data_IF_275647492024
#
_entry.id   IF_275647492024
#
_cell.length_a   1.000
_cell.length_b   1.000
_cell.length_c   1.000
_cell.angle_alpha   90.00
_cell.angle_beta   90.00
_cell.angle_gamma   90.00
#
_symmetry.space_group_name_H-M   'P 1'
#
loop_
_entity.id
_entity.type
_entity.pdbx_description
1 polymer ?
#
# COMPACT_ATOMS: atom_id res chain seq x y z
N UNK A 1 -11.19 -2.07 -33.96
CA UNK A 1 -11.71 -2.47 -32.56
C UNK A 1 -13.26 -1.67 -31.86
N UNK A 2 -14.45 -2.64 -31.89
CA UNK A 2 -15.49 -2.07 -31.23
C UNK A 2 -15.89 -0.70 -31.23
N UNK A 3 -16.77 0.60 -31.67
CA UNK A 3 -16.33 1.53 -30.63
C UNK A 3 -17.62 1.56 -29.62
N UNK A 4 -18.34 0.67 -29.68
CA UNK A 4 -18.83 0.91 -27.90
C UNK A 4 -18.11 -0.22 -27.00
N UNK A 5 -17.04 -0.58 -27.29
CA UNK A 5 -15.78 -1.21 -26.35
C UNK A 5 -15.17 -0.09 -26.29
N UNK A 6 -14.58 1.08 -26.99
CA UNK A 6 -13.89 2.03 -27.07
C UNK A 6 -14.32 3.49 -26.30
N UNK A 7 -16.06 3.52 -26.11
CA UNK A 7 -16.87 4.33 -25.42
C UNK A 7 -17.14 4.06 -23.77
N UNK A 8 -17.07 2.50 -24.19
CA UNK A 8 -17.25 2.42 -22.66
C UNK A 8 -15.86 2.35 -21.44
N UNK A 9 -14.56 2.19 -22.43
CA UNK A 9 -13.23 2.18 -21.39
C UNK A 9 -13.43 4.02 -21.82
N UNK A 10 -13.37 4.80 -22.47
CA UNK A 10 -13.54 6.57 -22.17
C UNK A 10 -14.37 6.50 -20.93
N UNK A 11 -15.24 6.15 -20.79
CA UNK A 11 -16.29 6.61 -19.39
C UNK A 11 -15.70 5.89 -18.30
N UNK A 12 -15.08 5.11 -18.23
CA UNK A 12 -14.53 4.08 -17.48
C UNK A 12 -13.26 5.12 -16.90
N UNK A 13 -12.50 5.67 -17.79
CA UNK A 13 -11.12 6.21 -17.39
C UNK A 13 -11.27 7.65 -17.14
N UNK A 14 -12.26 8.32 -17.81
CA UNK A 14 -12.88 9.77 -17.11
C UNK A 14 -13.72 9.43 -15.36
N UNK A 15 -14.54 8.52 -14.99
CA UNK A 15 -15.27 8.35 -13.83
C UNK A 15 -13.77 7.76 -12.96
N UNK A 16 -12.21 6.96 -13.15
CA UNK A 16 -11.56 6.78 -12.16
C UNK A 16 -10.69 8.30 -12.25
N UNK A 17 -10.60 9.08 -13.15
CA UNK A 17 -9.49 10.30 -13.13
C UNK A 17 -10.66 10.83 -11.88
N UNK A 18 -11.85 11.27 -12.17
CA UNK A 18 -13.05 12.03 -11.49
C UNK A 18 -13.08 11.54 -9.77
N UNK A 19 -12.54 10.35 -9.60
CA UNK A 19 -12.52 9.97 -8.38
C UNK A 19 -11.46 10.25 -7.60
N UNK A 20 -10.27 10.18 -8.52
CA UNK A 20 -8.91 10.89 -8.36
C UNK A 20 -8.73 12.09 -7.58
N UNK A 21 -9.28 13.03 -9.08
CA UNK A 21 -9.25 14.39 -8.07
C UNK A 21 -10.36 14.83 -7.44
N UNK A 22 -11.44 14.03 -6.88
CA UNK A 22 -11.96 14.37 -5.29
C UNK A 22 -12.05 14.22 -4.89
N UNK A 23 -10.63 13.30 -4.81
CA UNK A 23 -9.78 12.77 -2.96
C UNK A 23 -9.49 13.40 -2.63
N UNK A 24 -8.71 14.12 -4.27
CA UNK A 24 -7.51 15.40 -3.42
C UNK A 24 -7.80 16.46 -3.47
N UNK A 25 -8.93 16.72 -3.68
CA UNK A 25 -9.90 18.04 -3.34
C UNK A 25 -10.48 17.93 -1.82
N UNK A 26 -10.71 16.67 -1.57
CA UNK A 26 -11.23 16.52 0.06
C UNK A 26 -9.35 16.29 0.96
N UNK A 27 -8.94 16.14 0.32
CA UNK A 27 -7.73 15.58 1.32
C UNK A 27 -7.43 17.45 1.75
N UNK A 28 -7.41 18.13 0.22
CA UNK A 28 -7.06 19.47 0.53
C UNK A 28 -8.06 20.45 1.89
N UNK A 29 -8.89 20.23 1.53
CA UNK A 29 -10.18 21.01 1.96
C UNK A 29 -10.27 20.50 3.74
N UNK A 30 -9.83 19.36 4.27
CA UNK A 30 -9.89 18.74 5.52
C UNK A 30 -8.65 18.30 6.31
N UNK A 31 -7.51 18.92 5.44
CA UNK A 31 -6.40 19.07 6.40
C UNK A 31 -6.11 18.89 7.52
N UNK A 32 -6.81 19.50 8.36
CA UNK A 32 -6.82 19.95 9.91
C UNK A 32 -7.83 19.04 10.30
N UNK A 33 -8.73 18.39 9.68
CA UNK A 33 -9.66 17.73 10.31
C UNK A 33 -9.36 16.14 10.19
N UNK A 34 -7.74 15.84 11.52
CA UNK A 34 -7.13 14.61 11.17
C UNK A 34 -7.86 13.31 11.32
N UNK A 35 -8.63 13.29 12.52
CA UNK A 35 -9.46 11.82 12.21
C UNK A 35 -10.08 12.06 11.43
N UNK A 36 -11.60 12.46 11.28
CA UNK A 36 -12.17 12.50 10.03
C UNK A 36 -11.76 11.95 8.50
N UNK A 37 -10.67 12.82 8.11
CA UNK A 37 -9.78 11.86 6.86
C UNK A 37 -9.60 10.76 7.19
N UNK A 38 -9.17 10.26 7.81
CA UNK A 38 -8.01 9.21 8.01
C UNK A 38 -9.34 8.01 8.34
N UNK A 39 -10.31 8.28 9.05
CA UNK A 39 -11.57 7.17 9.34
C UNK A 39 -11.95 7.43 7.44
N UNK A 40 -12.22 8.59 6.56
CA UNK A 40 -12.65 8.65 5.36
C UNK A 40 -11.81 7.46 4.26
N UNK A 41 -10.89 8.03 4.75
CA UNK A 41 -9.34 6.91 3.92
C UNK A 41 -9.45 5.70 4.20
N UNK A 42 -9.24 5.43 5.60
CA UNK A 42 -9.62 4.12 5.88
C UNK A 42 -10.69 3.23 5.16
N UNK A 43 -12.34 3.64 5.18
CA UNK A 43 -13.46 3.57 4.53
C UNK A 43 -13.31 3.09 3.20
N UNK A 44 -13.22 4.37 2.66
CA UNK A 44 -13.10 4.39 1.39
C UNK A 44 -11.74 3.04 0.78
N UNK A 45 -10.53 2.96 1.30
CA UNK A 45 -10.06 1.70 0.87
C UNK A 45 -10.61 0.57 0.85
N UNK A 46 -11.76 0.14 1.96
CA UNK A 46 -12.19 -0.98 2.02
C UNK A 46 -13.34 -1.03 1.14
N UNK A 47 -13.92 0.13 1.32
CA UNK A 47 -14.78 -0.18 0.06
C UNK A 47 -14.34 -0.12 -1.65
N UNK A 48 -13.41 0.15 -1.98
CA UNK A 48 -12.84 0.24 -2.79
C UNK A 48 -12.50 -1.25 -3.14
N UNK A 49 -11.39 -1.88 -2.07
CA UNK A 49 -11.06 -3.02 -2.43
C UNK A 49 -12.06 -3.89 -2.74
N UNK A 50 -12.86 -4.30 -1.82
CA UNK A 50 -14.47 -4.59 -2.29
C UNK A 50 -14.79 -4.94 -3.70
N UNK A 51 -14.99 -3.53 -3.95
CA UNK A 51 -15.83 -2.99 -5.47
C UNK A 51 -14.83 -3.55 -6.39
N UNK A 52 -13.46 -3.65 -6.24
CA UNK A 52 -12.26 -3.91 -7.33
C UNK A 52 -12.77 -5.20 -6.98
N UNK A 53 -12.56 -6.29 -6.35
CA UNK A 53 -12.87 -7.68 -5.79
C UNK A 53 -13.72 -8.35 -6.80
N UNK A 54 -15.06 -7.50 -6.50
CA UNK A 54 -16.60 -7.92 -6.79
C UNK A 54 -16.71 -7.74 -8.65
N UNK A 55 -16.03 -6.34 -9.10
CA UNK A 55 -16.44 -6.00 -10.41
C UNK A 55 -14.95 -6.25 -11.34
N UNK A 56 -13.89 -6.89 -10.42
CA UNK A 56 -12.72 -7.96 -11.75
C UNK A 56 -13.25 -9.27 -11.64
N UNK A 57 -13.70 -9.88 -10.55
CA UNK A 57 -14.03 -11.78 -9.87
C UNK A 57 -12.92 -11.84 -9.55
N UNK A 58 -12.13 -11.54 -8.85
CA UNK A 58 -11.20 -11.53 -8.08
C UNK A 58 -10.75 -12.82 -7.11
N UNK A 59 -12.21 -12.93 -6.91
CA UNK A 59 -12.00 -13.99 -5.45
C UNK A 59 -11.07 -14.00 -4.56
N UNK A 60 -11.07 -13.38 -4.22
CA UNK A 60 -10.02 -12.58 -3.04
C UNK A 60 -10.55 -13.72 -1.40
N UNK A 61 -9.74 -14.18 -0.74
CA UNK A 61 -9.85 -15.03 0.36
C UNK A 61 -9.70 -14.24 1.40
N UNK A 62 -10.54 -14.94 2.64
CA UNK A 62 -10.69 -13.82 3.72
C UNK A 62 -9.56 -13.58 4.28
N UNK A 63 -8.28 -14.01 4.31
CA UNK A 63 -7.21 -13.25 4.64
C UNK A 63 -6.30 -12.30 4.23
N UNK A 64 -6.98 -12.34 2.82
CA UNK A 64 -6.74 -11.18 1.69
C UNK A 64 -7.68 -9.79 2.41
N UNK A 65 -8.31 -9.70 2.46
CA UNK A 65 -9.46 -8.94 3.69
C UNK A 65 -9.03 -8.65 4.74
N UNK A 66 -8.90 -9.52 5.62
CA UNK A 66 -7.44 -9.04 6.72
C UNK A 66 -6.80 -8.32 6.38
N UNK A 67 -5.88 -8.45 5.54
CA UNK A 67 -4.69 -7.61 5.35
C UNK A 67 -4.81 -6.29 5.14
N UNK A 68 -6.18 -6.19 4.23
CA UNK A 68 -6.71 -4.64 4.19
C UNK A 68 -7.15 -4.04 5.18
N UNK A 69 -7.85 -4.75 5.84
CA UNK A 69 -8.45 -4.30 7.37
C UNK A 69 -7.44 -3.84 8.45
N UNK A 70 -6.43 -4.16 8.10
CA UNK A 70 -5.01 -4.06 8.58
C UNK A 70 -4.29 -3.14 8.55
N UNK A 71 -4.30 -3.16 7.10
CA UNK A 71 -3.71 -1.80 6.51
C UNK A 71 -4.64 -0.60 6.89
N UNK A 72 -5.93 -0.69 6.42
CA UNK A 72 -6.51 0.33 6.83
C UNK A 72 -6.53 0.90 8.28
N UNK A 73 -6.55 0.05 9.14
CA UNK A 73 -6.48 0.55 10.55
C UNK A 73 -5.38 1.13 11.03
N UNK A 74 -4.47 0.10 11.13
CA UNK A 74 -2.82 0.44 11.12
C UNK A 74 -2.37 1.90 10.77
N UNK A 75 -2.38 1.59 8.89
CA UNK A 75 -1.86 2.88 8.25
C UNK A 75 -2.55 3.98 8.19
N UNK A 76 -3.73 4.10 8.09
CA UNK A 76 -5.07 5.23 8.84
C UNK A 76 -5.48 5.91 9.81
N UNK A 77 -5.48 5.03 10.94
CA UNK A 77 -6.79 5.24 11.83
C UNK A 77 -5.88 5.31 12.93
N UNK A 78 -4.56 4.63 12.80
CA UNK A 78 -3.69 4.70 13.99
C UNK A 78 -2.37 5.32 13.51
N UNK A 79 -2.69 6.01 12.73
CA UNK A 79 -1.35 6.92 11.86
C UNK A 79 -0.49 7.68 13.18
N UNK A 80 -1.52 8.22 13.73
CA UNK A 80 -0.77 9.54 14.95
C UNK A 80 0.00 8.74 16.03
N UNK A 81 0.35 7.16 15.39
CA UNK A 81 1.21 6.71 16.86
C UNK A 81 2.59 6.89 16.07
N UNK A 82 2.59 7.42 14.93
CA UNK A 82 3.74 7.35 14.05
C UNK A 82 4.98 8.78 15.20
N UNK A 83 3.77 9.78 15.64
CA UNK A 83 4.40 10.72 16.64
C UNK A 83 4.76 10.86 17.26
N UNK A 84 4.43 9.08 18.05
CA UNK A 84 4.81 8.84 19.93
C UNK A 84 6.08 8.20 19.31
N UNK A 85 5.81 7.10 18.56
CA UNK A 85 6.78 6.06 18.44
C UNK A 85 7.57 5.84 16.86
N UNK A 86 8.64 6.16 16.73
CA UNK A 86 9.38 6.56 15.47
C UNK A 86 9.60 5.13 14.48
N UNK A 87 9.50 4.31 15.49
CA UNK A 87 9.63 2.98 14.71
C UNK A 87 8.20 2.51 14.50
N UNK A 88 7.29 3.01 14.00
CA UNK A 88 5.49 2.46 14.34
C UNK A 88 5.54 2.73 12.54
N UNK A 89 6.36 3.51 11.94
CA UNK A 89 5.94 3.62 10.72
C UNK A 89 6.73 2.60 9.78
N UNK A 90 7.84 2.41 10.48
CA UNK A 90 9.53 1.26 9.86
C UNK A 90 8.48 -0.12 10.15
N UNK A 91 7.81 -0.47 11.04
CA UNK A 91 6.97 -1.74 11.14
C UNK A 91 6.06 -1.77 10.47
N UNK A 92 5.30 -0.85 9.81
CA UNK A 92 4.02 -1.20 8.99
C UNK A 92 5.21 -0.81 7.43
N UNK A 93 6.11 0.06 7.18
CA UNK A 93 6.95 -0.32 6.08
C UNK A 93 7.22 -1.67 5.75
N UNK A 94 7.41 -2.79 6.61
CA UNK A 94 7.95 -3.94 6.73
C UNK A 94 6.70 -5.04 6.53
N UNK A 95 5.93 -4.87 7.02
CA UNK A 95 4.55 -5.80 7.07
C UNK A 95 3.72 -5.31 6.03
N UNK A 96 3.25 -4.31 5.22
CA UNK A 96 2.46 -3.79 4.79
C UNK A 96 3.00 -4.41 3.32
N UNK A 97 4.19 -4.27 2.50
CA UNK A 97 4.58 -5.16 1.28
C UNK A 97 4.08 -6.37 1.69
N UNK A 98 4.29 -6.84 2.64
CA UNK A 98 4.26 -8.51 2.26
C UNK A 98 2.85 -8.85 2.29
N UNK A 99 2.06 -8.09 2.50
CA UNK A 99 1.01 -8.18 2.59
C UNK A 99 0.05 -7.53 1.23
N UNK A 100 0.67 -6.90 0.74
CA UNK A 100 0.34 -6.26 -0.65
C UNK A 100 1.28 -7.67 -1.74
N UNK A 101 2.26 -8.30 -1.40
CA UNK A 101 2.82 -8.99 -2.16
C UNK A 101 1.94 -10.69 -2.05
N UNK A 102 1.51 -10.77 -1.35
CA UNK A 102 0.41 -11.70 -0.99
C UNK A 102 -1.24 -11.73 -1.81
N UNK A 103 -1.77 -10.37 -1.98
CA UNK A 103 -2.63 -9.96 -2.65
C UNK A 103 -2.36 -10.16 -4.24
N UNK A 104 -1.10 -9.22 -4.63
CA UNK A 104 -0.57 -9.46 -5.97
C UNK A 104 -0.26 -10.69 -6.37
N UNK A 105 0.24 -11.50 -5.21
CA UNK A 105 0.51 -12.71 -6.10
C UNK A 105 -1.05 -13.87 -5.93
N UNK A 106 -2.03 -13.50 -5.49
CA UNK A 106 -3.34 -13.82 -5.49
C UNK A 106 -3.91 -13.38 -7.20
N UNK A 107 -3.75 -12.04 -7.50
CA UNK A 107 -3.61 -11.86 -9.21
C UNK A 107 -2.68 -12.36 -10.15
N UNK A 108 -1.41 -12.69 -9.41
CA UNK A 108 -0.64 -13.06 -10.72
C UNK A 108 -0.86 -14.37 -10.91
N UNK A 109 -1.11 -15.30 -9.88
CA UNK A 109 -1.25 -17.26 -10.12
C UNK A 109 -2.19 -17.45 -10.86
N UNK A 110 -2.98 -16.87 -11.55
CA UNK A 110 -3.75 -17.03 -12.12
C UNK A 110 -3.59 -16.71 -13.78
N UNK A 111 -2.39 -16.17 -13.93
CA UNK A 111 -1.42 -16.13 -15.02
C UNK A 111 -0.77 -17.36 -15.76
N UNK A 112 -1.12 -17.53 -17.12
CA UNK A 112 -0.14 -18.68 -17.57
C UNK A 112 1.26 -19.32 -17.68
N UNK A 113 1.99 -18.54 -16.59
CA UNK A 113 3.48 -18.60 -16.41
C UNK A 113 3.90 -19.06 -15.19
N UNK A 114 5.08 -19.85 -15.69
CA UNK A 114 6.13 -20.48 -15.00
C UNK A 114 5.80 -19.32 -13.60
N UNK A 115 6.16 -20.81 -12.45
CA UNK A 115 6.01 -19.88 -10.99
C UNK A 115 7.50 -19.01 -11.23
N UNK A 116 8.58 -19.11 -11.00
CA UNK A 116 9.41 -18.40 -11.20
C UNK A 116 9.21 -16.74 -11.73
N UNK A 117 8.81 -16.59 -12.59
CA UNK A 117 8.11 -15.62 -12.99
C UNK A 117 6.94 -14.46 -12.67
N UNK A 118 5.78 -15.59 -11.95
CA UNK A 118 4.90 -15.13 -11.30
C UNK A 118 5.57 -14.68 -10.05
N UNK A 119 6.60 -15.17 -9.32
CA UNK A 119 7.30 -14.41 -8.19
C UNK A 119 8.38 -13.25 -8.53
N UNK A 120 8.95 -13.41 -9.58
CA UNK A 120 9.60 -11.95 -9.91
C UNK A 120 9.14 -10.89 -10.66
N UNK A 121 7.11 -11.21 -11.32
CA UNK A 121 6.38 -10.27 -10.82
C UNK A 121 5.99 -9.60 -10.44
N UNK A 122 5.54 -10.59 -8.89
CA UNK A 122 5.24 -9.85 -7.68
C UNK A 122 6.19 -8.69 -7.44
N UNK A 123 7.68 -9.21 -6.99
CA UNK A 123 8.90 -8.65 -6.41
C UNK A 123 8.60 -7.12 -7.34
N UNK A 124 8.77 -7.11 -8.63
CA UNK A 124 9.10 -6.01 -9.23
C UNK A 124 7.37 -4.91 -9.26
N UNK A 125 5.81 -5.41 -9.18
CA UNK A 125 5.20 -4.95 -8.68
C UNK A 125 5.33 -4.06 -7.54
N UNK A 126 4.95 -4.84 -6.68
CA UNK A 126 5.26 -4.43 -5.18
C UNK A 126 6.63 -3.69 -5.10
N UNK A 127 7.54 -3.51 -5.23
CA UNK A 127 8.61 -2.44 -5.35
C UNK A 127 8.26 -1.44 -6.17
N UNK A 128 7.62 -1.30 -7.65
CA UNK A 128 7.57 -0.40 -8.26
C UNK A 128 6.24 0.68 -7.54
N UNK A 129 5.06 -0.11 -6.84
CA UNK A 129 4.26 0.59 -6.14
C UNK A 129 4.97 1.20 -5.01
N UNK A 130 5.79 0.54 -3.87
CA UNK A 130 6.38 1.57 -2.92
C UNK A 130 7.45 2.81 -3.22
N UNK A 131 7.90 2.54 -4.27
CA UNK A 131 8.78 3.72 -5.24
C UNK A 131 7.57 4.43 -5.49
N UNK A 132 6.43 4.44 -6.34
CA UNK A 132 5.56 5.38 -6.37
C UNK A 132 4.74 5.56 -5.19
N UNK A 133 4.70 5.09 -4.44
CA UNK A 133 3.87 5.65 -3.04
C UNK A 133 4.91 6.67 -2.14
N UNK A 134 6.10 6.61 -2.38
CA UNK A 134 6.88 7.48 -1.78
C UNK A 134 6.89 8.74 -2.43
N UNK A 135 7.27 8.86 -4.12
CA UNK A 135 7.25 9.56 -5.02
C UNK A 135 5.97 10.56 -4.73
N UNK A 136 4.60 9.89 -4.16
CA UNK A 136 3.39 10.17 -4.06
C UNK A 136 3.18 11.15 -2.97
N UNK A 137 4.30 10.27 -1.87
CA UNK A 137 4.27 11.28 -0.56
C UNK A 137 5.14 12.58 -0.11
N UNK A 138 5.65 12.63 -1.39
CA UNK A 138 6.97 14.08 -1.59
C UNK A 138 6.15 14.83 -1.98
N UNK A 139 5.71 14.34 -3.31
CA UNK A 139 4.55 15.32 -4.02
C UNK A 139 3.36 16.09 -3.05
N UNK A 140 3.06 15.26 -2.22
CA UNK A 140 2.04 15.47 -1.35
C UNK A 140 2.63 16.66 -0.27
N UNK A 141 3.44 16.40 0.21
CA UNK A 141 4.19 16.90 1.33
C UNK A 141 4.82 18.74 0.74
N UNK A 142 5.34 18.53 -0.44
CA UNK A 142 5.15 19.57 -1.35
C UNK A 142 4.19 20.68 -1.81
N UNK A 143 3.10 20.26 -1.87
CA UNK A 143 2.03 20.90 -2.22
C UNK A 143 1.44 21.29 -1.03
N UNK A 144 1.27 20.60 -0.32
CA UNK A 144 0.40 20.34 1.02
C UNK A 144 0.98 20.75 2.17
N UNK A 145 2.02 20.62 2.36
CA UNK A 145 2.57 20.49 3.79
C UNK A 145 1.99 19.45 4.83
N UNK A 146 1.81 18.33 4.74
CA UNK A 146 1.14 16.91 5.04
C UNK A 146 1.81 16.33 6.22
N UNK A 147 3.50 16.55 6.38
CA UNK A 147 4.32 16.29 6.92
C UNK A 147 4.60 14.47 6.64
N UNK A 148 4.19 14.03 5.86
CA UNK A 148 3.88 12.41 5.28
C UNK A 148 5.79 11.23 5.17
N UNK A 149 6.80 12.61 4.95
CA UNK A 149 8.17 12.37 5.02
C UNK A 149 8.70 13.12 6.37
N UNK A 150 9.73 12.19 6.32
CA UNK A 150 10.55 12.54 8.12
C UNK A 150 10.03 11.44 9.27
N UNK A 151 10.38 11.65 9.97
CA UNK A 151 10.38 11.21 11.22
C UNK A 151 9.97 12.06 12.05
N UNK A 152 8.69 12.50 12.54
CA UNK A 152 8.59 13.78 13.86
C UNK A 152 7.75 13.09 14.81
N UNK A 153 8.89 13.77 15.64
CA UNK A 153 8.05 13.64 17.01
C UNK A 153 7.55 14.41 17.89
N UNK A 154 6.48 14.23 18.61
CA UNK A 154 5.46 15.22 19.62
C UNK A 154 6.15 15.73 20.43
N UNK A 155 6.25 16.70 20.79
CA UNK A 155 7.35 17.27 22.14
C UNK A 155 6.46 17.35 23.08
N UNK A 156 6.51 16.24 24.19
CA UNK A 156 5.64 16.54 25.16
C UNK A 156 5.26 17.71 26.29
N UNK A 157 6.50 18.72 26.21
CA UNK A 157 6.70 19.88 27.12
C UNK A 157 6.07 20.98 26.10
N UNK A 158 5.88 20.87 25.25
CA UNK A 158 5.75 22.33 24.10
C UNK A 158 4.19 21.84 23.65
N UNK A 159 3.33 22.93 23.65
CA UNK A 159 1.89 22.32 23.20
C UNK A 159 1.99 22.70 21.65
N UNK A 160 2.15 21.47 20.66
CA UNK A 160 1.85 21.71 19.31
C UNK A 160 3.00 21.28 18.78
N UNK A 161 4.32 21.53 18.90
CA UNK A 161 5.67 21.70 18.68
C UNK A 161 5.69 19.84 18.14
N UNK A 162 6.42 19.66 16.67
CA UNK A 162 7.01 18.42 16.11
C UNK A 162 8.14 18.97 15.66
N UNK A 163 9.12 18.00 16.71
CA UNK A 163 10.36 18.12 16.38
C UNK A 163 11.12 17.07 15.03
N UNK A 164 11.60 17.17 14.07
CA UNK A 164 11.72 16.56 12.62
C UNK A 164 13.35 15.51 13.53
N UNK A 165 13.31 14.23 13.53
CA UNK A 165 14.69 13.28 14.19
C UNK A 165 15.33 12.89 13.25
N UNK A 166 14.72 12.68 11.68
CA UNK A 166 15.38 12.28 10.73
C UNK A 166 14.69 13.33 9.51
N UNK A 167 15.56 13.38 8.60
CA UNK A 167 15.08 13.93 7.66
C UNK A 167 14.65 13.12 6.41
N UNK A 168 13.65 13.87 5.43
CA UNK A 168 12.80 13.38 4.70
C UNK A 168 13.45 12.48 4.16
N UNK A 169 14.31 13.07 3.19
CA UNK A 169 15.17 11.61 2.27
C UNK A 169 15.50 10.67 2.78
N UNK A 170 16.07 10.68 4.28
CA UNK A 170 17.05 9.48 4.91
C UNK A 170 15.73 8.50 5.30
N UNK A 171 14.25 9.30 5.37
CA UNK A 171 13.27 8.43 5.95
C UNK A 171 12.84 7.63 4.87
N UNK A 172 12.65 8.18 3.65
CA UNK A 172 12.35 7.89 2.76
C UNK A 172 12.64 6.51 1.91
N UNK A 173 14.55 6.61 2.39
CA UNK A 173 15.39 5.60 1.91
C UNK A 173 15.31 4.28 2.87
N UNK A 174 14.67 5.13 4.10
CA UNK A 174 14.40 3.83 5.05
C UNK A 174 13.21 3.19 4.62
N UNK A 175 12.78 3.86 4.38
CA UNK A 175 11.06 3.32 3.82
C UNK A 175 11.06 2.27 2.85
N UNK A 176 11.63 2.41 1.66
CA UNK A 176 12.06 2.16 0.45
C UNK A 176 12.88 1.05 0.96
N UNK A 177 14.18 1.11 1.65
CA UNK A 177 14.94 -0.59 2.02
C UNK A 177 14.19 -1.33 3.12
N UNK A 178 13.67 -0.80 4.04
CA UNK A 178 12.88 -1.94 4.88
C UNK A 178 11.95 -1.87 3.95
N UNK A 179 10.58 -1.62 2.63
CA UNK A 179 9.57 -2.08 2.28
C UNK A 179 9.91 -3.11 1.62
N UNK A 180 11.15 -3.25 0.82
CA UNK A 180 12.50 -3.93 0.14
C UNK A 180 12.98 -5.60 0.83
N UNK A 181 13.05 -5.38 2.10
CA UNK A 181 13.25 -6.25 2.92
C UNK A 181 12.21 -6.87 2.88
N UNK A 182 11.08 -6.18 3.35
CA UNK A 182 9.64 -7.04 3.84
C UNK A 182 9.31 -7.80 2.46
N UNK A 183 9.19 -7.05 1.19
CA UNK A 183 8.75 -7.64 -0.17
C UNK A 183 9.63 -9.05 -0.47
N UNK A 184 11.15 -9.36 -0.33
CA UNK A 184 11.96 -9.78 -0.59
C UNK A 184 11.69 -11.09 0.38
N UNK A 185 11.13 -10.95 2.30
CA UNK A 185 10.81 -12.08 2.89
C UNK A 185 9.46 -12.63 2.69
N UNK A 186 8.39 -12.15 1.73
CA UNK A 186 7.85 -12.50 0.97
C UNK A 186 8.06 -14.05 -0.17
N UNK A 187 8.85 -13.48 -1.02
CA UNK A 187 9.46 -14.23 -2.18
C UNK A 187 10.32 -15.45 -2.02
N UNK A 188 11.23 -14.91 -0.35
CA UNK A 188 12.06 -16.24 -0.32
C UNK A 188 11.17 -17.21 0.38
N UNK A 189 9.94 -17.48 1.41
CA UNK A 189 9.27 -17.61 2.03
C UNK A 189 8.49 -18.50 0.74
N UNK A 190 8.12 -18.02 -0.56
CA UNK A 190 7.25 -18.77 -1.41
C UNK A 190 8.14 -19.88 -2.17
N UNK A 191 9.26 -19.15 -2.38
CA UNK A 191 10.48 -20.29 -3.18
C UNK A 191 11.10 -21.59 -1.93
N UNK A 192 11.20 -21.25 -1.09
CA UNK A 192 11.42 -22.46 0.03
C UNK A 192 9.92 -23.60 0.09
N UNK A 193 8.35 -22.94 0.37
CA UNK A 193 7.67 -23.70 0.57
C UNK A 193 7.26 -24.35 -0.89
N UNK A 194 7.56 -24.13 -2.27
CA UNK A 194 7.53 -24.60 -3.38
C UNK A 194 8.44 -25.76 -3.54
N UNK A 195 9.71 -25.57 -3.09
CA UNK A 195 11.22 -26.87 -3.23
C UNK A 195 10.27 -28.10 -2.12
N UNK A 196 9.71 -27.72 -1.00
CA UNK A 196 9.19 -29.05 0.08
C UNK A 196 8.30 -28.94 -0.67
N UNK A 197 6.95 -28.50 -1.48
CA UNK A 197 5.93 -29.29 -2.30
C UNK A 197 6.49 -30.41 -3.54
N UNK A 198 7.82 -29.79 -4.44
CA UNK A 198 8.43 -30.48 -5.15
C UNK A 198 8.74 -31.91 -4.90
N UNK A 199 9.76 -31.48 -3.31
CA UNK A 199 10.17 -33.09 -3.07
C UNK A 199 9.32 -33.90 -1.91
N UNK A 200 8.16 -33.78 -1.75
CA UNK A 200 6.86 -34.33 -0.84
C UNK A 200 6.65 -35.19 -2.66
N UNK A 201 6.62 -34.48 -3.44
CA UNK A 201 5.85 -35.35 -4.48
C UNK A 201 6.54 -36.02 -4.93
N UNK A 202 7.93 -36.45 -4.90
CA UNK A 202 9.13 -36.98 -5.64
C UNK A 202 9.06 -38.67 -5.01
N UNK A 203 8.16 -38.66 -3.83
CA UNK A 203 7.90 -39.82 -2.70
C UNK A 203 6.46 -40.82 -3.02
N UNK A 204 5.55 -40.12 -3.49
CA UNK A 204 3.91 -40.75 -3.98
C UNK A 204 4.67 -41.18 -5.63
#
# INVERSE_FOLDING_TARGET
MDPDKNRKYRIKRRVIIGICVFILIVLYLFKNASFFIRALSAMSLLVSFYLIDRYFDLNYQKHHYFFIVFIAFFGFILSPFYYLYPNYDKILHFIQPIFYASIVYHMVKRLDLEYKWKIIFVLFIVIGSLALFEIGEYLLDYFFDLKLQGVFLRNLQGLGKFDMVIEKLDDTMWDLSIGFIGTLSYVVYNLFNKANLNERKKHY
#
